data_IF_797887715977
#
_entry.id   IF_797887715977
#
_cell.length_a   1.000
_cell.length_b   1.000
_cell.length_c   1.000
_cell.angle_alpha   90.00
_cell.angle_beta   90.00
_cell.angle_gamma   90.00
#
_symmetry.space_group_name_H-M   'P 1'
#
loop_
_entity.id
_entity.type
_entity.pdbx_description
1 polymer ?
#
# COMPACT_ATOMS: atom_id res chain seq x y z
N UNK A 1 -10.79 -13.22 -10.60
CA UNK A 1 -9.77 -12.21 -10.62
C UNK A 1 -8.97 -12.38 -12.79
N UNK A 2 -8.73 -13.74 -12.75
CA UNK A 2 -8.19 -13.91 -14.19
C UNK A 2 -8.75 -13.12 -15.01
N UNK A 3 -10.27 -13.21 -15.47
CA UNK A 3 -11.53 -12.57 -16.26
C UNK A 3 -11.09 -11.42 -15.93
N UNK A 4 -11.02 -10.87 -14.87
CA UNK A 4 -11.27 -9.35 -14.25
C UNK A 4 -9.90 -8.54 -15.13
N UNK A 5 -8.54 -8.88 -14.90
CA UNK A 5 -7.34 -8.53 -15.01
C UNK A 5 -7.31 -8.75 -16.52
N UNK A 6 -7.86 -9.44 -17.39
CA UNK A 6 -7.52 -9.92 -19.11
C UNK A 6 -8.66 -9.10 -19.37
N UNK A 7 -10.08 -8.66 -18.53
CA UNK A 7 -10.83 -7.53 -19.12
C UNK A 7 -10.04 -6.12 -19.18
N UNK A 8 -9.19 -5.87 -18.24
CA UNK A 8 -8.83 -4.59 -18.13
C UNK A 8 -6.99 -4.21 -18.81
N UNK A 9 -6.76 -4.88 -19.03
CA UNK A 9 -5.05 -5.18 -19.38
C UNK A 9 -5.18 -3.73 -20.60
N UNK A 10 -6.15 -3.18 -21.20
CA UNK A 10 -5.75 -2.66 -22.55
C UNK A 10 -6.48 -1.11 -22.27
N UNK A 11 -7.23 -1.00 -21.04
CA UNK A 11 -8.19 0.09 -20.54
C UNK A 11 -7.06 1.11 -19.62
N UNK A 12 -7.17 1.85 -19.60
CA UNK A 12 -6.45 3.43 -18.91
C UNK A 12 -7.70 2.99 -17.46
N UNK A 13 -7.31 1.86 -17.05
CA UNK A 13 -7.55 1.25 -15.48
C UNK A 13 -6.55 0.87 -14.46
N UNK A 14 -7.15 1.29 -13.50
CA UNK A 14 -6.57 0.75 -12.02
C UNK A 14 -7.21 0.07 -11.06
N UNK A 15 -6.73 -1.27 -10.96
CA UNK A 15 -7.56 -2.52 -10.09
C UNK A 15 -6.79 -2.17 -8.72
N UNK A 16 -7.05 -2.03 -7.41
CA UNK A 16 -7.14 -2.52 -6.00
C UNK A 16 -7.44 -3.49 -5.33
N UNK A 17 -7.33 -4.49 -5.11
CA UNK A 17 -7.78 -5.55 -4.40
C UNK A 17 -8.07 -6.62 -5.37
N UNK A 18 -8.78 -7.80 -5.19
CA UNK A 18 -9.73 -7.76 -4.54
C UNK A 18 -9.43 -7.84 -2.80
N UNK A 19 -10.41 -8.13 -2.12
CA UNK A 19 -10.27 -8.57 -0.41
C UNK A 19 -9.26 -7.66 0.32
N UNK A 20 -9.72 -5.93 -0.30
CA UNK A 20 -8.92 -5.12 0.39
C UNK A 20 -9.53 -4.15 1.22
N UNK A 21 -9.37 -3.02 2.14
CA UNK A 21 -10.47 -2.10 2.49
C UNK A 21 -10.24 -0.97 1.56
N UNK A 22 -9.59 -0.62 0.29
CA UNK A 22 -9.83 0.21 -0.36
C UNK A 22 -8.43 1.54 -0.79
N UNK A 23 -8.72 2.65 -0.39
CA UNK A 23 -7.59 4.06 -0.94
C UNK A 23 -8.40 4.88 0.00
N UNK A 24 -7.35 5.58 0.73
CA UNK A 24 -8.27 6.57 1.46
C UNK A 24 -6.78 7.67 0.98
N UNK A 25 -7.01 9.05 0.91
CA UNK A 25 -6.16 10.18 0.82
C UNK A 25 -7.24 11.06 1.59
N UNK A 26 -6.23 11.51 2.81
CA UNK A 26 -6.64 11.91 3.98
C UNK A 26 -7.36 13.56 3.68
N UNK A 27 -8.65 13.37 4.02
CA UNK A 27 -9.10 14.61 3.63
C UNK A 27 -9.42 15.13 2.54
N UNK A 28 -9.42 14.27 1.58
CA UNK A 28 -9.32 14.31 -0.22
C UNK A 28 -10.95 13.39 -0.65
N UNK A 29 -10.51 12.18 -0.40
CA UNK A 29 -11.29 10.94 -1.23
C UNK A 29 -11.14 9.44 -0.36
N UNK A 30 -12.18 9.23 -0.20
CA UNK A 30 -12.27 7.46 -0.09
C UNK A 30 -12.79 6.61 -0.98
N UNK A 31 -12.08 5.42 -1.56
CA UNK A 31 -13.26 4.81 -1.74
C UNK A 31 -12.48 3.36 -1.78
N UNK A 32 -13.91 3.10 -0.53
CA UNK A 32 -13.54 1.33 0.38
C UNK A 32 -14.04 1.72 1.26
N UNK A 33 -13.84 0.93 2.27
CA UNK A 33 -14.49 0.91 3.66
C UNK A 33 -13.29 1.50 4.78
N UNK A 34 -12.09 1.79 4.33
CA UNK A 34 -11.41 2.92 5.16
C UNK A 34 -12.03 3.55 6.57
N UNK A 35 -11.92 3.94 7.61
CA UNK A 35 -12.17 4.57 8.36
C UNK A 35 -11.36 5.77 8.54
N UNK A 36 -12.04 7.10 7.89
CA UNK A 36 -11.90 8.02 7.55
C UNK A 36 -10.97 8.93 8.99
N UNK A 37 -11.81 8.58 10.30
CA UNK A 37 -11.47 8.84 11.54
C UNK A 37 -10.09 8.42 12.20
N UNK A 38 -9.45 7.11 11.22
CA UNK A 38 -8.04 7.06 11.83
C UNK A 38 -7.03 7.92 10.87
N UNK A 39 -7.57 8.47 10.21
CA UNK A 39 -6.17 9.21 8.88
C UNK A 39 -6.52 10.88 9.28
N UNK A 40 -5.25 11.33 9.51
CA UNK A 40 -4.84 12.65 9.37
C UNK A 40 -4.21 13.02 8.21
N UNK A 41 -4.69 14.59 8.07
CA UNK A 41 -3.33 14.71 6.35
C UNK A 41 -2.30 14.90 6.82
N UNK A 42 -1.02 14.07 5.94
CA UNK A 42 0.29 14.52 6.66
C UNK A 42 0.84 14.01 5.25
N UNK A 43 2.25 13.59 5.63
CA UNK A 43 2.96 12.95 4.45
C UNK A 43 3.79 11.54 4.18
N UNK A 44 2.96 10.76 5.01
CA UNK A 44 3.56 9.28 5.28
C UNK A 44 2.49 8.58 4.32
N UNK A 45 3.27 7.72 2.91
CA UNK A 45 2.75 6.76 2.42
C UNK A 45 2.23 5.76 2.65
N UNK A 46 1.03 4.84 2.86
CA UNK A 46 1.02 3.35 3.27
C UNK A 46 0.47 2.71 2.18
N UNK A 47 1.34 1.60 2.43
CA UNK A 47 0.92 0.28 1.37
C UNK A 47 0.83 -0.75 2.19
N UNK A 48 -0.34 -1.52 2.17
CA UNK A 48 -0.69 -2.90 2.90
C UNK A 48 -1.49 -3.87 1.73
N UNK A 49 -1.26 -5.10 2.16
CA UNK A 49 -1.68 -6.04 2.01
C UNK A 49 -2.71 -6.67 3.32
N UNK A 50 -2.86 -6.14 4.68
CA UNK A 50 -3.26 -6.13 5.13
C UNK A 50 -4.21 -4.89 6.24
N UNK A 51 -5.70 -5.08 6.02
CA UNK A 51 -6.37 -4.45 6.13
C UNK A 51 -6.87 -3.44 7.98
N UNK A 52 -6.62 -4.70 8.19
CA UNK A 52 -6.70 -4.36 10.09
C UNK A 52 -4.78 -3.73 10.20
N UNK A 53 -3.45 -4.05 9.70
CA UNK A 53 -2.75 -3.72 10.18
C UNK A 53 -1.99 -2.03 9.23
N UNK A 54 -3.31 -2.15 8.38
CA UNK A 54 -3.12 -0.64 7.63
C UNK A 54 -3.89 0.87 8.78
N UNK A 55 -4.78 -0.02 9.76
CA UNK A 55 -5.53 1.29 9.96
C UNK A 55 -4.64 1.51 11.51
N UNK A 56 -3.56 0.45 12.53
CA UNK A 56 -3.11 0.24 13.21
C UNK A 56 -2.09 1.49 12.71
N UNK A 57 -1.47 1.00 11.98
CA UNK A 57 0.24 1.62 11.19
C UNK A 57 -0.55 2.99 11.10
N UNK A 58 -1.47 3.56 10.50
CA UNK A 58 -2.05 5.16 10.06
C UNK A 58 -1.93 5.84 11.81
N UNK A 59 -2.55 5.36 12.47
CA UNK A 59 -2.70 5.32 14.12
C UNK A 59 -1.69 6.02 14.64
N UNK A 60 -0.91 4.76 14.68
CA UNK A 60 0.30 5.02 15.20
C UNK A 60 1.71 6.30 14.57
N UNK A 61 1.65 6.23 13.03
CA UNK A 61 1.53 7.51 11.96
C UNK A 61 1.08 8.85 12.60
N UNK A 62 -0.21 8.86 12.99
CA UNK A 62 -0.90 9.79 13.46
C UNK A 62 -0.42 10.58 14.64
N UNK A 63 -0.14 9.46 15.54
CA UNK A 63 0.22 9.79 16.78
C UNK A 63 1.53 10.19 17.10
N UNK A 64 2.64 9.65 16.27
CA UNK A 64 3.80 10.05 16.17
C UNK A 64 3.95 11.40 15.19
N UNK A 65 2.73 11.86 14.68
CA UNK A 65 2.62 13.66 14.49
C UNK A 65 3.16 14.01 13.44
N UNK A 66 3.14 12.76 12.12
CA UNK A 66 3.45 13.18 11.32
C UNK A 66 2.00 13.03 10.18
N UNK A 67 1.26 12.31 10.20
CA UNK A 67 -0.17 12.19 9.45
C UNK A 67 0.01 11.18 8.10
N UNK A 68 -0.47 10.94 7.16
CA UNK A 68 -0.89 10.16 5.97
C UNK A 68 -1.30 11.02 5.15
N UNK A 69 -0.71 10.65 4.33
CA UNK A 69 -0.63 11.57 2.45
C UNK A 69 -1.88 10.87 2.17
N UNK A 70 -1.59 9.27 1.72
CA UNK A 70 -2.57 8.37 1.01
C UNK A 70 -2.19 6.58 2.21
N UNK A 71 -3.20 6.02 1.98
CA UNK A 71 -3.40 4.77 2.09
C UNK A 71 -3.94 3.90 1.47
N UNK A 72 -3.30 2.40 0.64
CA UNK A 72 -3.82 1.68 -0.33
C UNK A 72 -3.81 0.49 0.48
N UNK A 73 -4.69 0.22 0.30
CA UNK A 73 -4.75 -1.26 0.71
C UNK A 73 -4.79 -2.17 -0.70
N UNK A 74 -4.25 -3.19 -0.71
CA UNK A 74 -3.95 -3.66 -2.11
C UNK A 74 -3.94 -5.36 -1.86
N UNK A 75 -4.51 -6.22 -0.56
CA UNK A 75 -5.20 -6.83 -0.23
C UNK A 75 -4.12 -8.24 -0.41
N UNK A 76 -4.38 -9.19 -0.02
CA UNK A 76 -3.42 -10.41 0.41
C UNK A 76 -3.70 -11.60 -0.32
N UNK A 77 -4.73 -11.90 -1.60
CA UNK A 77 -5.29 -12.48 -2.24
C UNK A 77 -4.10 -12.68 -3.42
N UNK A 78 -4.27 -14.38 -3.71
CA UNK A 78 -2.93 -14.54 -4.88
C UNK A 78 -2.57 -13.78 -6.12
N UNK A 79 -3.97 -13.65 -6.81
CA UNK A 79 -4.53 -12.72 -7.46
C UNK A 79 -4.94 -11.23 -7.58
N UNK A 80 -4.15 -10.26 -7.42
CA UNK A 80 -4.42 -8.83 -7.39
C UNK A 80 -4.07 -8.33 -8.31
N UNK A 81 -5.29 -6.65 -7.94
CA UNK A 81 -4.85 -5.40 -9.32
C UNK A 81 -3.44 -5.24 -8.86
N UNK A 82 -3.59 -3.95 -8.12
CA UNK A 82 -1.96 -3.51 -8.20
C UNK A 82 -1.07 -3.79 -6.89
N UNK A 83 0.07 -3.75 -7.37
CA UNK A 83 0.85 -4.85 -6.37
C UNK A 83 1.39 -3.42 -5.90
N UNK A 84 2.49 -4.75 -4.04
CA UNK A 84 3.48 -3.49 -3.34
C UNK A 84 4.20 -2.65 -4.35
N UNK A 85 4.97 -3.15 -4.95
CA UNK A 85 6.07 -2.85 -6.12
C UNK A 85 4.95 -1.32 -6.29
N UNK A 86 3.82 -1.58 -7.80
CA UNK A 86 3.41 -1.09 -8.33
C UNK A 86 2.53 0.59 -7.37
N UNK A 87 2.44 0.45 -6.32
CA UNK A 87 1.67 0.91 -5.33
C UNK A 87 2.94 2.44 -4.95
N UNK A 88 4.08 1.53 -4.66
CA UNK A 88 5.48 2.07 -3.77
C UNK A 88 5.93 3.07 -4.84
N UNK A 89 5.78 2.51 -5.89
CA UNK A 89 6.53 3.19 -7.35
C UNK A 89 5.57 5.18 -7.52
N UNK A 90 4.16 4.97 -7.24
CA UNK A 90 3.19 5.92 -7.19
C UNK A 90 3.44 6.88 -6.20
N UNK A 91 3.78 5.78 -4.76
CA UNK A 91 4.16 6.73 -3.51
C UNK A 91 5.56 7.61 -3.74
N UNK A 92 6.78 6.79 -4.44
CA UNK A 92 7.99 7.84 -4.68
C UNK A 92 8.00 8.85 -5.73
N UNK A 93 7.00 8.43 -6.69
CA UNK A 93 6.80 10.09 -7.66
C UNK A 93 5.72 10.64 -7.65
N UNK A 94 5.11 10.33 -6.32
CA UNK A 94 3.54 11.79 -5.17
C UNK A 94 4.46 12.94 -4.64
N UNK A 95 4.76 13.63 -5.12
CA UNK A 95 5.36 15.07 -4.14
C UNK A 95 4.69 15.24 -2.83
N UNK A 96 3.70 14.42 -2.74
CA UNK A 96 2.75 14.89 -1.55
C UNK A 96 3.05 13.84 -0.77
N UNK A 97 3.71 12.85 -1.03
CA UNK A 97 4.10 11.88 -0.13
C UNK A 97 6.02 12.15 0.66
N UNK A 98 6.36 12.01 1.48
CA UNK A 98 8.29 12.38 1.90
C UNK A 98 8.56 10.95 2.45
N UNK A 99 7.72 10.51 3.25
CA UNK A 99 7.91 8.90 3.09
C UNK A 99 6.95 7.70 3.42
N UNK A 100 6.95 6.11 3.25
CA UNK A 100 6.22 5.33 3.10
C UNK A 100 6.31 4.35 4.09
N UNK A 101 5.44 3.60 4.67
CA UNK A 101 5.46 2.38 5.15
C UNK A 101 4.77 1.60 4.58
N UNK A 102 5.15 0.48 4.24
CA UNK A 102 5.24 -0.98 4.08
C UNK A 102 4.84 -1.95 4.11
N UNK A 103 3.19 -2.69 4.46
CA UNK A 103 3.15 -4.01 4.91
C UNK A 103 3.28 -4.91 4.08
N UNK A 104 3.66 -5.78 4.29
CA UNK A 104 3.61 -7.30 3.84
C UNK A 104 3.24 -8.21 4.55
N UNK A 105 3.27 -9.51 4.21
CA UNK A 105 2.59 -10.95 4.93
C UNK A 105 3.93 -12.03 4.50
N UNK A 106 4.46 -12.90 5.45
CA UNK A 106 4.70 -14.00 4.83
C UNK A 106 4.55 -14.80 3.60
N UNK A 107 5.27 -14.92 3.09
CA UNK A 107 4.71 -15.71 1.65
C UNK A 107 4.82 -15.30 0.08
N UNK A 108 5.42 -15.47 -0.47
CA UNK A 108 5.38 -14.66 -2.23
C UNK A 108 6.50 -13.93 -2.38
N UNK A 109 6.17 -13.44 -3.35
CA UNK A 109 7.57 -12.48 -4.06
C UNK A 109 7.34 -10.89 -3.84
N UNK A 110 6.21 -10.53 -3.79
CA UNK A 110 5.51 -9.05 -4.32
C UNK A 110 6.59 -7.74 -3.24
N UNK A 111 6.73 -8.26 -2.15
CA UNK A 111 7.55 -7.21 -0.97
C UNK A 111 8.84 -7.64 -1.23
N UNK A 112 9.25 -8.84 -2.03
CA UNK A 112 10.83 -8.81 -2.24
C UNK A 112 11.17 -7.80 -3.47
N UNK A 113 9.93 -7.98 -4.49
CA UNK A 113 9.94 -7.05 -5.73
C UNK A 113 9.83 -5.98 -5.66
N UNK A 114 9.15 -5.08 -4.28
CA UNK A 114 8.71 -4.00 -4.30
C UNK A 114 10.78 -3.00 -3.74
N UNK A 115 10.82 -4.27 -2.79
CA UNK A 115 12.36 -3.74 -2.03
C UNK A 115 13.55 -3.79 -3.28
N UNK A 116 13.53 -5.06 -4.42
CA UNK A 116 14.36 -4.96 -5.21
C UNK A 116 14.55 -3.49 -6.06
N UNK A 117 12.99 -2.72 -6.63
CA UNK A 117 12.75 -2.15 -7.56
C UNK A 117 13.55 -0.83 -6.87
N UNK A 118 12.78 -0.16 -5.63
CA UNK A 118 12.98 0.70 -4.39
C UNK A 118 14.74 0.76 -4.48
N UNK A 119 15.22 -0.20 -4.47
CA UNK A 119 16.81 0.12 -4.28
C UNK A 119 17.52 0.46 -5.51
N UNK A 120 17.48 0.22 -6.76
CA UNK A 120 17.29 0.03 -8.00
C UNK A 120 16.99 1.50 -8.50
N UNK A 121 16.07 2.44 -7.87
CA UNK A 121 15.11 3.26 -8.30
C UNK A 121 16.29 4.36 -7.91
N UNK A 122 17.42 4.44 -7.20
CA UNK A 122 17.66 5.59 -6.76
C UNK A 122 16.75 6.68 -5.75
N UNK A 123 15.94 5.91 -5.43
CA UNK A 123 14.87 7.14 -4.45
C UNK A 123 15.47 7.58 -3.15
N UNK A 124 15.36 8.53 -2.81
CA UNK A 124 16.06 8.63 -1.16
C UNK A 124 15.01 9.10 -0.08
N UNK A 125 13.78 8.88 -0.77
CA UNK A 125 12.63 8.73 0.37
C UNK A 125 12.75 7.57 1.39
N UNK A 126 12.29 7.53 2.34
CA UNK A 126 12.69 6.70 3.37
C UNK A 126 11.53 6.25 3.06
N UNK A 127 11.70 4.90 2.89
CA UNK A 127 10.81 3.23 2.93
C UNK A 127 10.78 2.66 4.33
N UNK A 128 9.91 2.25 5.02
CA UNK A 128 9.87 1.51 6.46
C UNK A 128 9.00 0.33 6.09
N UNK A 129 9.78 -1.05 6.00
CA UNK A 129 8.82 -2.59 5.82
C UNK A 129 8.73 -2.77 7.05
N UNK A 130 7.74 -3.66 7.23
CA UNK A 130 6.68 -4.67 8.04
C UNK A 130 6.33 -5.35 7.64
N UNK A 131 6.88 -7.09 7.47
CA UNK A 131 6.20 -8.17 7.56
C UNK A 131 5.82 -8.72 8.46
N UNK A 132 4.60 -9.03 8.44
CA UNK A 132 3.62 -9.70 9.67
C UNK A 132 4.18 -11.51 9.23
N UNK A 133 3.97 -11.83 10.55
CA UNK A 133 4.93 -13.71 10.31
C UNK A 133 5.71 -13.65 10.69
N UNK A 134 6.18 -15.02 11.01
CA UNK A 134 7.37 -15.31 11.34
C UNK A 134 8.01 -16.42 10.29
N UNK A 135 7.04 -17.63 9.76
CA UNK A 135 7.34 -18.60 9.19
C UNK A 135 6.08 -18.53 8.29
N UNK A 136 6.73 -19.29 6.67
CA UNK A 136 5.85 -19.59 5.88
C UNK A 136 5.61 -20.68 5.20
N UNK A 137 4.90 -21.51 4.93
CA UNK A 137 4.54 -23.14 4.45
C UNK A 137 6.05 -22.98 3.56
N UNK A 138 6.52 -24.09 3.76
CA UNK A 138 7.51 -24.28 2.31
C UNK A 138 7.04 -25.08 1.26
#
# INVERSE_FOLDING_TARGET
MVKVKDYIQDRDVRLIGPNCPGIITSDEAKIGIMPGFVFKKGKVGIVSKSGTLTYEAADQVVKAGYGVSTAIGIGGDPIIGTTTKEALELFINDPETEAVVMIGEIGGSLEAEAARWYKASGSTKPVVGFIAGQTAPK
#
